data_IF_387529346599
#
_entry.id   IF_387529346599
#
_cell.length_a   1.000
_cell.length_b   1.000
_cell.length_c   1.000
_cell.angle_alpha   90.00
_cell.angle_beta   90.00
_cell.angle_gamma   90.00
#
_symmetry.space_group_name_H-M   'P 1'
#
loop_
_entity.id
_entity.type
_entity.pdbx_description
1 polymer ?
#
# COMPACT_ATOMS: atom_id res chain seq x y z
N UNK A 1 24.24 -34.65 49.39
CA UNK A 1 25.18 -34.93 48.25
C UNK A 1 23.87 -33.89 46.90
N UNK A 2 24.28 -32.80 47.06
CA UNK A 2 22.92 -31.84 46.17
C UNK A 2 23.92 -31.93 44.91
N UNK A 3 22.70 -32.39 43.94
CA UNK A 3 22.95 -32.01 42.11
C UNK A 3 22.43 -30.35 41.95
N UNK A 4 22.73 -29.60 41.71
CA UNK A 4 22.64 -28.77 41.35
C UNK A 4 22.16 -28.85 39.68
N UNK A 5 20.82 -29.26 39.18
CA UNK A 5 20.78 -28.85 37.45
C UNK A 5 20.21 -27.49 37.15
N UNK A 6 21.75 -27.25 36.57
CA UNK A 6 21.81 -26.08 35.63
C UNK A 6 20.75 -26.36 34.74
N UNK A 7 19.88 -25.35 34.63
CA UNK A 7 18.64 -25.33 33.17
C UNK A 7 19.39 -23.88 32.58
N UNK A 8 19.98 -24.63 31.47
CA UNK A 8 20.82 -23.81 30.25
C UNK A 8 19.02 -23.23 29.68
N UNK A 9 18.87 -22.36 30.34
CA UNK A 9 18.01 -21.75 29.19
C UNK A 9 18.67 -20.75 27.90
N UNK A 10 18.12 -21.53 26.59
CA UNK A 10 18.88 -21.19 25.29
C UNK A 10 18.49 -19.72 25.19
N UNK A 11 18.69 -18.84 25.13
CA UNK A 11 17.61 -17.66 24.46
C UNK A 11 18.05 -17.82 22.91
N UNK A 12 16.94 -17.99 22.13
CA UNK A 12 16.97 -17.74 20.73
C UNK A 12 17.18 -16.44 20.31
N UNK A 13 18.19 -16.40 19.85
CA UNK A 13 18.64 -14.69 19.23
C UNK A 13 17.74 -14.89 17.80
N UNK A 14 16.82 -14.40 17.90
CA UNK A 14 16.51 -14.01 16.64
C UNK A 14 16.93 -13.03 16.16
N UNK A 15 18.11 -12.98 15.02
CA UNK A 15 18.73 -12.12 14.70
C UNK A 15 17.91 -10.58 14.03
N UNK A 16 17.99 -9.87 14.21
CA UNK A 16 17.41 -8.05 13.85
C UNK A 16 18.03 -7.25 13.94
N UNK A 17 17.40 -6.20 13.05
CA UNK A 17 18.48 -4.98 12.76
C UNK A 17 17.20 -3.98 12.70
N UNK A 18 18.25 -2.85 13.82
CA UNK A 18 17.23 -2.16 14.32
C UNK A 18 18.17 -0.48 14.28
N UNK A 19 17.26 0.30 13.25
CA UNK A 19 17.72 1.89 12.77
C UNK A 19 17.02 3.05 13.08
N UNK A 20 17.54 3.79 13.52
CA UNK A 20 16.93 5.36 12.74
C UNK A 20 17.34 5.76 11.53
N UNK A 21 16.33 6.12 11.01
CA UNK A 21 16.60 6.47 9.57
C UNK A 21 16.17 8.00 9.21
N UNK A 22 16.20 8.91 9.95
CA UNK A 22 15.89 10.61 9.59
C UNK A 22 14.48 10.57 9.32
N UNK A 23 13.89 11.51 9.03
CA UNK A 23 13.00 12.25 8.33
C UNK A 23 12.73 11.94 6.95
N UNK A 24 11.14 11.62 6.79
CA UNK A 24 10.85 11.13 5.65
C UNK A 24 9.45 11.51 5.41
N UNK A 25 8.91 12.05 3.77
CA UNK A 25 7.85 11.82 3.06
C UNK A 25 7.27 10.80 2.58
N UNK A 26 8.51 10.41 1.71
CA UNK A 26 7.91 9.25 0.03
C UNK A 26 8.76 7.92 1.34
N UNK A 27 8.22 6.65 1.13
CA UNK A 27 8.28 5.40 1.25
C UNK A 27 7.92 4.59 0.10
N UNK A 28 9.59 4.09 -0.56
CA UNK A 28 9.14 2.88 -1.85
C UNK A 28 10.01 1.67 -1.41
N UNK A 29 9.15 0.72 -1.05
CA UNK A 29 9.40 -0.26 -0.63
C UNK A 29 9.49 -1.44 -2.27
N UNK A 30 10.49 -2.47 -2.30
CA UNK A 30 10.73 -2.95 -3.23
C UNK A 30 11.45 -4.56 -3.28
N UNK A 31 11.31 -5.57 -3.82
CA UNK A 31 11.84 -6.92 -4.21
C UNK A 31 11.23 -7.92 -2.88
N UNK A 32 10.17 -7.87 -2.97
CA UNK A 32 9.44 -8.99 -2.40
C UNK A 32 9.09 -8.58 -0.71
N UNK A 33 9.78 -7.40 -0.32
CA UNK A 33 10.20 -6.96 1.28
C UNK A 33 8.40 -6.29 1.90
N UNK A 34 7.85 -7.15 3.23
CA UNK A 34 7.25 -6.57 3.91
C UNK A 34 7.16 -5.69 4.69
N UNK A 35 6.95 -4.60 4.56
CA UNK A 35 6.53 -3.59 5.17
C UNK A 35 5.31 -3.20 6.05
N UNK A 36 5.29 -3.03 7.64
CA UNK A 36 3.98 -2.88 8.67
C UNK A 36 4.60 -1.53 8.90
N UNK A 37 3.39 -0.60 8.54
CA UNK A 37 3.77 1.14 8.92
C UNK A 37 3.28 0.78 11.03
N UNK A 38 3.73 1.28 11.52
CA UNK A 38 3.53 2.00 12.89
C UNK A 38 3.35 3.35 13.08
N UNK A 39 2.59 4.17 13.64
CA UNK A 39 3.19 5.33 13.92
C UNK A 39 3.99 5.55 15.39
N UNK A 40 4.54 6.80 15.71
CA UNK A 40 5.18 6.26 16.46
C UNK A 40 5.73 7.71 16.78
N UNK A 41 6.88 8.35 18.13
CA UNK A 41 7.47 9.18 18.56
C UNK A 41 8.47 9.50 17.92
N UNK A 42 9.20 8.71 16.75
CA UNK A 42 10.61 8.70 16.17
C UNK A 42 10.27 7.77 14.79
N UNK A 43 11.67 8.04 13.79
CA UNK A 43 11.80 7.30 12.44
C UNK A 43 12.48 6.19 12.74
N UNK A 44 12.42 5.12 12.75
CA UNK A 44 12.97 4.14 13.00
C UNK A 44 12.89 2.45 12.00
N UNK A 45 13.25 1.97 11.99
CA UNK A 45 13.32 0.69 11.43
C UNK A 45 13.56 -0.37 12.17
N UNK A 46 12.75 -1.52 12.29
CA UNK A 46 13.38 -2.91 12.32
C UNK A 46 12.95 -3.51 11.63
N UNK A 47 13.91 -4.63 11.48
CA UNK A 47 14.10 -5.76 10.13
C UNK A 47 14.50 -7.34 10.60
N UNK A 48 13.37 -8.07 10.45
CA UNK A 48 13.47 -9.62 11.09
C UNK A 48 13.25 -10.16 9.72
N UNK A 49 13.02 -11.70 9.81
CA UNK A 49 12.79 -12.33 9.02
C UNK A 49 14.22 -13.11 8.07
N UNK A 50 13.94 -13.65 7.05
CA UNK A 50 15.43 -13.85 6.02
C UNK A 50 15.74 -13.12 5.64
N UNK A 51 17.40 -13.09 5.42
CA UNK A 51 18.17 -12.20 4.74
C UNK A 51 18.05 -10.90 4.73
N UNK A 52 18.05 -10.62 6.30
CA UNK A 52 18.00 -9.38 6.94
C UNK A 52 19.50 -8.49 6.51
N UNK A 53 20.33 -8.88 6.36
CA UNK A 53 21.83 -8.53 6.14
C UNK A 53 21.80 -8.01 4.45
N UNK A 54 20.78 -8.36 3.68
CA UNK A 54 20.85 -8.00 2.13
C UNK A 54 19.68 -7.13 2.41
N UNK A 55 19.14 -6.30 3.32
CA UNK A 55 18.23 -5.52 3.49
C UNK A 55 18.83 -4.01 3.34
N UNK A 56 18.85 -3.24 2.04
CA UNK A 56 19.05 -1.82 1.62
C UNK A 56 18.15 -0.93 2.17
N UNK A 57 18.50 -0.20 3.29
CA UNK A 57 17.44 0.70 3.62
C UNK A 57 18.48 2.37 3.50
N UNK A 58 17.65 3.57 2.69
CA UNK A 58 18.32 4.61 2.16
C UNK A 58 17.10 5.57 2.38
N UNK A 59 17.74 6.76 2.84
CA UNK A 59 17.19 7.89 2.96
C UNK A 59 17.60 9.41 2.15
N UNK A 60 17.30 9.05 1.11
CA UNK A 60 18.06 10.48 0.38
C UNK A 60 16.61 11.32 0.38
N UNK A 61 17.58 12.71 0.87
CA UNK A 61 16.21 13.74 0.71
C UNK A 61 14.59 13.93 0.95
N UNK A 62 14.45 13.14 1.86
CA UNK A 62 13.26 12.54 2.22
C UNK A 62 12.18 11.51 1.86
N UNK A 63 13.00 10.92 0.76
CA UNK A 63 12.55 9.88 0.14
C UNK A 63 13.49 8.24 0.66
N UNK A 64 12.64 7.73 1.36
CA UNK A 64 12.99 6.10 2.22
C UNK A 64 12.76 4.99 1.24
N UNK A 65 13.82 4.71 0.82
CA UNK A 65 14.11 3.16 -0.40
C UNK A 65 14.19 2.01 0.83
N UNK A 66 13.39 1.23 0.83
CA UNK A 66 13.68 -0.24 1.40
C UNK A 66 13.79 -1.62 -0.19
N UNK A 67 14.82 -2.19 0.03
CA UNK A 67 14.81 -2.93 -0.72
C UNK A 67 16.09 -4.19 -0.41
N UNK A 68 16.26 -4.78 -1.39
CA UNK A 68 17.34 -6.49 -1.57
C UNK A 68 18.65 -5.57 -2.36
N UNK A 69 19.80 -5.86 -1.58
CA UNK A 69 20.86 -5.93 -2.52
C UNK A 69 20.64 -6.96 -4.00
N UNK A 70 21.39 -6.02 -4.79
CA UNK A 70 21.45 -6.52 -6.84
C UNK A 70 21.00 -8.28 -6.55
N UNK A 71 22.03 -8.41 -5.59
CA UNK A 71 22.58 -10.43 -5.52
C UNK A 71 21.42 -11.27 -4.92
N UNK A 72 20.57 -10.43 -4.44
CA UNK A 72 19.36 -11.45 -3.53
C UNK A 72 18.14 -10.89 -3.57
N UNK A 73 17.99 -9.55 -5.13
CA UNK A 73 16.90 -9.47 -5.45
C UNK A 73 15.45 -10.60 -6.34
N UNK A 74 14.54 -9.67 -5.57
CA UNK A 74 13.08 -10.66 -5.58
C UNK A 74 13.13 -11.63 -4.41
N UNK A 75 14.27 -11.16 -2.87
CA UNK A 75 14.45 -12.95 -2.19
C UNK A 75 13.45 -11.91 -0.89
N UNK A 76 13.11 -10.91 -0.57
CA UNK A 76 12.60 -10.45 0.87
C UNK A 76 11.60 -10.62 1.01
N UNK A 77 10.93 -12.54 0.59
CA UNK A 77 9.57 -12.39 0.68
C UNK A 77 8.61 -12.97 2.43
N UNK A 78 9.73 -13.59 2.81
CA UNK A 78 10.17 -13.64 3.93
C UNK A 78 10.64 -12.20 4.85
N UNK A 79 11.51 -11.30 4.47
CA UNK A 79 11.82 -10.33 5.39
C UNK A 79 10.65 -9.22 5.35
N UNK A 80 10.37 -8.97 6.97
CA UNK A 80 9.70 -8.03 7.72
C UNK A 80 10.19 -7.08 7.97
N UNK A 81 9.66 -5.98 7.40
CA UNK A 81 10.63 -4.54 8.24
C UNK A 81 9.28 -3.79 9.09
N UNK A 82 9.24 -3.53 10.06
CA UNK A 82 8.38 -2.86 11.01
C UNK A 82 8.98 -1.27 10.92
N UNK A 83 8.16 -0.44 10.41
CA UNK A 83 8.62 1.00 10.25
C UNK A 83 7.88 1.91 11.35
N UNK A 84 8.27 2.42 12.29
CA UNK A 84 7.87 3.72 12.73
C UNK A 84 8.40 4.74 12.74
N UNK A 85 7.22 5.48 12.39
CA UNK A 85 7.30 6.88 11.45
C UNK A 85 6.54 7.77 12.66
N UNK A 86 7.18 9.04 12.49
CA UNK A 86 6.48 9.98 13.89
C UNK A 86 5.75 11.23 12.66
N UNK A 87 6.21 11.56 10.93
CA UNK A 87 5.70 12.00 10.57
C UNK A 87 4.87 11.70 9.45
N UNK A 88 4.45 12.41 8.67
CA UNK A 88 3.24 11.96 7.58
C UNK A 88 4.08 11.53 6.67
N UNK A 89 3.53 10.20 5.91
CA UNK A 89 3.90 9.69 4.73
C UNK A 89 3.05 10.10 3.64
N UNK A 90 3.45 11.05 2.62
CA UNK A 90 3.25 11.49 1.58
C UNK A 90 2.26 10.54 0.46
N UNK A 91 4.03 10.22 0.06
CA UNK A 91 3.77 8.74 -0.93
C UNK A 91 4.16 7.36 -0.16
N UNK A 92 3.37 6.59 -0.89
CA UNK A 92 3.79 5.47 -0.22
C UNK A 92 4.13 4.16 -1.79
N UNK A 93 5.04 3.97 -2.30
CA UNK A 93 5.33 2.81 -3.17
C UNK A 93 5.43 1.49 -3.14
N UNK A 94 5.11 0.70 -3.98
CA UNK A 94 5.36 -0.59 -4.12
C UNK A 94 5.35 -1.58 -4.96
N UNK A 95 6.55 -2.53 -4.94
CA UNK A 95 6.76 -2.89 -6.38
C UNK A 95 7.52 -3.92 -6.22
N UNK A 96 7.88 -4.93 -7.25
CA UNK A 96 8.37 -5.83 -7.33
C UNK A 96 8.22 -7.10 -6.21
N UNK A 97 6.39 -7.41 -6.22
CA UNK A 97 6.34 -8.45 -5.34
C UNK A 97 6.31 -7.89 -3.80
N UNK A 98 6.12 -6.50 -3.70
CA UNK A 98 6.48 -6.59 -2.15
C UNK A 98 5.72 -5.54 -1.09
N UNK A 99 5.27 -5.48 -0.20
CA UNK A 99 3.76 -5.17 0.53
C UNK A 99 4.24 -4.67 1.48
N UNK A 100 3.03 -3.65 1.27
CA UNK A 100 2.84 -1.90 2.44
C UNK A 100 2.00 -2.27 3.33
N UNK A 101 1.72 -2.84 4.43
CA UNK A 101 0.39 -2.69 5.30
C UNK A 101 0.34 -1.78 6.58
N UNK A 102 -0.53 -0.51 7.05
CA UNK A 102 -0.62 -0.18 8.24
C UNK A 102 -1.12 -0.87 9.02
N UNK A 103 -0.97 -0.94 10.67
CA UNK A 103 -2.06 -1.44 11.53
C UNK A 103 -2.61 -0.48 11.92
N UNK A 104 -2.49 0.99 12.17
CA UNK A 104 -3.56 2.09 12.10
C UNK A 104 -3.99 2.68 11.38
N UNK A 105 -4.81 3.50 11.38
CA UNK A 105 -5.41 4.36 10.16
C UNK A 105 -4.59 5.66 9.62
N UNK A 106 -4.47 6.06 8.69
CA UNK A 106 -3.59 6.77 8.45
C UNK A 106 -4.16 8.39 9.02
N UNK A 107 -3.82 9.31 9.61
CA UNK A 107 -4.97 10.93 9.04
C UNK A 107 -3.98 11.83 9.10
N UNK A 108 -4.29 12.04 7.47
CA UNK A 108 -3.62 13.35 6.66
C UNK A 108 -4.10 13.81 6.03
N UNK A 109 -4.33 15.08 5.36
CA UNK A 109 -4.75 15.69 4.26
C UNK A 109 -5.03 15.39 3.30
N UNK A 110 -3.76 14.40 2.48
CA UNK A 110 -3.57 13.89 1.42
C UNK A 110 -2.33 12.50 1.06
N UNK A 111 -2.83 11.78 0.55
CA UNK A 111 -2.11 10.49 0.32
C UNK A 111 -2.06 9.57 -0.77
N UNK A 112 -0.59 10.00 -1.69
CA UNK A 112 -0.37 9.15 -3.21
C UNK A 112 0.10 7.93 -2.93
N UNK A 113 -0.71 6.71 -3.43
CA UNK A 113 -0.83 5.26 -3.28
C UNK A 113 0.00 5.06 -4.68
N UNK A 114 1.33 3.91 -4.93
CA UNK A 114 1.51 3.83 -6.26
C UNK A 114 1.83 2.20 -5.99
N UNK A 115 1.31 1.59 -7.08
CA UNK A 115 1.26 -0.52 -6.93
C UNK A 115 1.60 -0.93 -8.32
N UNK A 116 3.20 -1.05 -8.26
CA UNK A 116 3.49 -1.86 -10.20
C UNK A 116 3.88 -3.14 -9.69
N UNK A 117 4.33 -4.10 -10.81
CA UNK A 117 4.86 -5.45 -10.74
C UNK A 117 4.30 -6.14 -9.64
N UNK A 118 3.46 -6.50 -9.06
CA UNK A 118 2.96 -7.49 -8.24
C UNK A 118 3.27 -6.51 -6.69
N UNK A 119 3.04 -5.35 -6.57
CA UNK A 119 3.46 -4.59 -5.38
C UNK A 119 2.07 -4.66 -4.49
N UNK A 120 1.84 -4.71 -3.94
CA UNK A 120 0.21 -4.52 -2.61
C UNK A 120 0.71 -3.51 -1.79
N UNK A 121 -0.56 -2.56 -1.33
CA UNK A 121 -1.07 -2.08 -0.39
C UNK A 121 -1.76 -2.03 0.05
N UNK A 122 -2.11 -2.00 1.05
CA UNK A 122 -3.27 -2.44 1.98
C UNK A 122 -3.31 -1.23 3.14
N UNK A 123 -4.42 -0.30 3.40
CA UNK A 123 -4.06 0.89 4.26
C UNK A 123 -5.65 1.05 4.58
N UNK A 124 -6.12 1.67 6.14
CA UNK A 124 -6.77 2.30 6.14
C UNK A 124 -6.69 3.78 6.35
N UNK A 125 -7.48 4.52 6.09
CA UNK A 125 -7.11 6.17 5.42
C UNK A 125 -8.35 7.23 6.15
N UNK A 126 -7.76 8.28 6.77
CA UNK A 126 -8.90 9.06 6.87
C UNK A 126 -8.28 10.76 6.53
N UNK A 127 -8.59 10.88 5.69
CA UNK A 127 -8.10 12.26 4.40
C UNK A 127 -8.80 13.38 3.87
N UNK A 128 -8.59 14.07 3.24
CA UNK A 128 -9.47 14.85 2.49
C UNK A 128 -9.55 14.31 1.04
N UNK A 129 -7.89 14.03 0.35
CA UNK A 129 -7.68 13.35 -0.75
C UNK A 129 -6.77 12.42 -0.67
N UNK A 130 -7.53 10.90 -1.40
CA UNK A 130 -6.56 9.77 -1.59
C UNK A 130 -6.15 9.45 -3.39
N UNK A 131 -5.22 9.65 -3.54
CA UNK A 131 -4.83 9.28 -4.93
C UNK A 131 -4.19 7.69 -5.16
N UNK A 132 -4.62 6.83 -5.58
CA UNK A 132 -3.76 5.75 -6.05
C UNK A 132 -3.81 5.79 -7.72
N UNK A 133 -2.38 4.53 -7.79
CA UNK A 133 -2.36 4.20 -8.63
C UNK A 133 -1.54 2.48 -8.87
N UNK A 134 -2.48 2.34 -9.81
CA UNK A 134 -1.71 0.52 -9.81
C UNK A 134 -1.65 -0.10 -11.73
N UNK A 135 -0.80 -0.49 -11.37
CA UNK A 135 -0.49 -0.92 -13.14
C UNK A 135 0.46 -2.02 -12.98
N UNK A 136 0.96 -2.78 -14.06
CA UNK A 136 1.43 -4.15 -13.87
C UNK A 136 1.18 -5.27 -13.33
N UNK A 137 -0.15 -5.54 -12.71
CA UNK A 137 -0.53 -6.82 -11.51
C UNK A 137 -0.31 -6.46 -10.35
N UNK A 138 0.04 -4.31 -10.14
CA UNK A 138 0.08 -4.36 -9.00
C UNK A 138 -1.09 -4.13 -7.88
N UNK A 139 -1.41 -4.10 -6.81
CA UNK A 139 -2.86 -4.34 -6.05
C UNK A 139 -2.88 -3.12 -5.05
N UNK A 140 -4.07 -2.55 -4.93
CA UNK A 140 -4.38 -1.24 -3.70
C UNK A 140 -5.62 -2.03 -3.06
N UNK A 141 -5.57 -1.81 -1.88
CA UNK A 141 -6.68 -1.66 -1.00
C UNK A 141 -6.81 -1.06 0.03
N UNK A 142 -7.50 -0.23 0.13
CA UNK A 142 -8.35 1.13 0.83
C UNK A 142 -9.55 1.03 1.54
N UNK A 143 -9.95 1.53 2.83
CA UNK A 143 -10.75 1.43 3.45
C UNK A 143 -10.51 2.84 4.19
N UNK A 144 -11.46 3.14 4.93
CA UNK A 144 -12.14 4.60 5.52
C UNK A 144 -12.20 5.56 5.20
N UNK A 145 -12.03 6.60 5.07
CA UNK A 145 -13.06 7.93 4.45
C UNK A 145 -11.79 8.97 3.91
N UNK A 146 -12.28 9.30 3.05
CA UNK A 146 -11.96 10.50 2.31
C UNK A 146 -13.03 11.36 1.37
N UNK A 147 -12.27 12.85 1.36
CA UNK A 147 -13.27 13.42 0.47
C UNK A 147 -12.94 13.28 -0.77
N UNK A 148 -12.36 13.28 -1.13
CA UNK A 148 -12.10 13.25 -2.85
C UNK A 148 -10.84 11.95 -3.10
N UNK A 149 -11.49 11.09 -4.20
CA UNK A 149 -10.74 9.91 -4.16
C UNK A 149 -10.18 9.26 -5.77
N UNK A 150 -9.17 9.58 -6.01
CA UNK A 150 -8.39 9.04 -7.86
C UNK A 150 -8.74 8.05 -7.85
N UNK A 151 -8.77 7.51 -8.70
CA UNK A 151 -7.99 6.06 -9.04
C UNK A 151 -7.65 5.74 -10.80
N UNK A 152 -6.12 5.35 -10.82
CA UNK A 152 -6.04 4.56 -11.83
C UNK A 152 -5.27 3.85 -12.25
N UNK A 153 -5.70 3.14 -12.67
CA UNK A 153 -5.45 1.48 -12.72
C UNK A 153 -5.40 0.97 -14.25
N UNK A 154 -4.71 0.13 -14.46
CA UNK A 154 -4.29 -0.53 -15.87
C UNK A 154 -3.40 -1.30 -15.91
N UNK A 155 -2.85 -2.01 -17.18
CA UNK A 155 -2.29 -3.10 -17.26
C UNK A 155 -2.34 -4.50 -16.62
N UNK A 156 -3.86 -4.84 -16.01
CA UNK A 156 -4.23 -6.47 -15.35
C UNK A 156 -3.85 -5.87 -13.46
N UNK A 157 -4.17 -4.50 -13.48
CA UNK A 157 -3.87 -3.98 -11.93
C UNK A 157 -5.31 -3.96 -11.20
N UNK A 158 -5.21 -3.73 -9.68
CA UNK A 158 -6.53 -4.07 -9.34
C UNK A 158 -6.49 -2.76 -8.11
N UNK A 159 -7.51 -2.35 -8.15
CA UNK A 159 -7.55 -1.14 -7.20
C UNK A 159 -9.36 -1.84 -6.11
N UNK A 160 -9.35 -1.74 -4.93
CA UNK A 160 -10.22 -2.36 -4.28
C UNK A 160 -10.67 -0.87 -3.15
N UNK A 161 -11.55 -0.01 -3.30
CA UNK A 161 -11.89 0.88 -2.54
C UNK A 161 -13.07 0.93 -2.24
N UNK A 162 -14.03 0.15 -2.25
CA UNK A 162 -15.46 0.00 -2.21
C UNK A 162 -15.86 0.18 -0.81
N UNK A 163 -14.69 0.11 0.37
CA UNK A 163 -14.43 0.19 1.91
C UNK A 163 -13.86 1.61 1.92
N UNK A 164 -13.40 2.35 1.44
CA UNK A 164 -13.47 3.57 1.19
C UNK A 164 -14.15 4.84 0.98
N UNK A 165 -15.25 5.28 2.08
CA UNK A 165 -16.44 6.18 2.09
C UNK A 165 -15.78 7.67 0.93
N UNK A 166 -16.17 7.88 0.24
CA UNK A 166 -15.77 8.90 -0.37
C UNK A 166 -17.12 9.91 -0.84
N UNK A 167 -17.13 11.51 -0.60
CA UNK A 167 -17.66 12.30 -1.20
C UNK A 167 -17.97 12.32 -2.94
N UNK A 168 -16.54 12.21 -3.24
CA UNK A 168 -15.94 12.37 -5.09
C UNK A 168 -15.21 11.46 -5.25
N UNK A 169 -15.58 10.91 -5.98
CA UNK A 169 -14.09 9.46 -6.97
C UNK A 169 -14.46 9.65 -8.43
N UNK A 170 -13.53 10.02 -8.78
CA UNK A 170 -13.00 9.59 -10.46
C UNK A 170 -12.21 8.52 -10.10
N UNK A 171 -12.48 7.44 -11.40
CA UNK A 171 -12.10 6.60 -11.96
C UNK A 171 -12.00 6.23 -13.51
N UNK A 172 -10.25 5.79 -13.69
CA UNK A 172 -9.70 6.05 -15.04
C UNK A 172 -9.61 4.19 -14.83
N UNK A 173 -10.04 3.46 -15.58
CA UNK A 173 -9.47 1.85 -16.11
C UNK A 173 -8.88 1.36 -17.39
N UNK A 174 -8.00 1.05 -17.22
CA UNK A 174 -7.91 0.74 -18.76
C UNK A 174 -6.90 -0.61 -19.01
N UNK A 175 -6.68 -1.27 -20.39
CA UNK A 175 -5.72 -2.42 -20.31
C UNK A 175 -5.86 -3.56 -19.39
N UNK A 176 -7.35 -3.52 -18.64
CA UNK A 176 -7.54 -4.94 -18.26
C UNK A 176 -7.15 -4.87 -16.65
N UNK A 177 -7.44 -3.67 -16.54
CA UNK A 177 -7.12 -2.96 -14.97
C UNK A 177 -8.69 -2.54 -14.84
N UNK A 178 -8.29 -3.36 -13.21
CA UNK A 178 -9.83 -3.73 -12.49
C UNK A 178 -9.79 -2.67 -11.38
N UNK A 179 -11.48 -1.60 -10.79
CA UNK A 179 -11.76 -0.80 -10.06
C UNK A 179 -12.88 -0.86 -9.25
N UNK A 180 -12.81 -0.95 -7.89
CA UNK A 180 -14.14 -1.61 -7.24
C UNK A 180 -14.21 0.35 -6.20
N UNK A 181 -15.04 0.95 -6.53
CA UNK A 181 -14.89 1.56 -5.41
C UNK A 181 -16.16 2.67 -5.26
N UNK A 182 -16.16 3.52 -4.12
CA UNK A 182 -17.40 3.96 -3.43
C UNK A 182 -17.52 5.64 -3.63
N UNK A 183 -18.42 6.26 -3.80
CA UNK A 183 -18.63 7.34 -3.93
C UNK A 183 -20.32 7.40 -3.51
N UNK A 184 -20.30 8.71 -2.53
CA UNK A 184 -22.21 9.29 -1.87
C UNK A 184 -22.86 10.51 -3.01
N UNK A 185 -21.34 11.18 -3.42
CA UNK A 185 -21.96 12.89 -4.26
C UNK A 185 -22.12 12.68 -5.64
N UNK A 186 -20.57 12.66 -5.93
CA UNK A 186 -20.45 12.58 -7.35
C UNK A 186 -19.20 11.08 -7.58
N UNK A 187 -19.37 10.36 -8.74
CA UNK A 187 -18.81 9.28 -9.23
C UNK A 187 -18.89 9.77 -10.73
N UNK A 188 -17.18 9.49 -11.03
CA UNK A 188 -16.84 10.14 -12.61
C UNK A 188 -15.92 8.28 -12.79
N UNK A 189 -16.97 7.83 -14.11
CA UNK A 189 -15.97 6.34 -14.47
C UNK A 189 -15.61 6.86 -15.93
N UNK A 190 -14.33 6.45 -16.38
CA UNK A 190 -13.65 6.12 -17.52
C UNK A 190 -13.05 4.82 -17.64
N UNK A 191 -13.98 3.74 -18.36
CA UNK A 191 -13.16 2.65 -18.65
C UNK A 191 -13.31 2.50 -20.16
N UNK A 192 -12.04 1.96 -20.60
CA UNK A 192 -11.20 1.35 -22.19
C UNK A 192 -10.35 0.34 -22.18
N UNK A 193 -10.49 0.11 -23.44
CA UNK A 193 -9.10 -1.34 -23.35
C UNK A 193 -9.45 -2.67 -22.72
N UNK A 194 -10.98 -3.05 -22.68
CA UNK A 194 -10.87 -4.11 -21.79
C UNK A 194 -11.17 -3.82 -19.83
N UNK A 195 -10.67 -2.54 -19.34
CA UNK A 195 -10.55 -2.24 -18.06
C UNK A 195 -12.04 -2.45 -17.57
N UNK A 196 -12.48 -2.57 -16.35
CA UNK A 196 -13.29 -2.91 -15.80
C UNK A 196 -13.75 -1.72 -14.16
N UNK A 197 -14.98 -1.26 -14.37
CA UNK A 197 -15.33 -0.37 -13.02
C UNK A 197 -16.57 -0.85 -12.31
N UNK A 198 -16.51 -0.94 -10.91
CA UNK A 198 -17.40 -1.65 -10.35
C UNK A 198 -17.97 -0.42 -9.47
N UNK A 199 -19.19 -0.13 -9.16
CA UNK A 199 -19.56 1.54 -8.78
C UNK A 199 -20.53 0.96 -7.26
N UNK A 200 -20.09 1.43 -6.14
CA UNK A 200 -20.88 1.37 -5.21
C UNK A 200 -21.28 2.62 -4.51
N UNK A 201 -22.63 2.69 -3.62
CA UNK A 201 -22.65 4.19 -2.94
C UNK A 201 -23.84 4.58 -2.94
N UNK A 202 -24.21 4.22 -4.32
CA UNK A 202 -25.36 5.33 -5.31
C UNK A 202 -25.12 6.75 -5.56
N UNK A 203 -24.28 7.31 -5.94
CA UNK A 203 -23.65 8.36 -6.18
C UNK A 203 -25.15 9.45 -6.85
N UNK A 204 -25.27 10.79 -6.52
CA UNK A 204 -26.10 11.79 -6.72
C UNK A 204 -26.16 11.85 -8.00
N UNK A 205 -24.95 11.95 -8.35
CA UNK A 205 -24.39 12.40 -10.09
C UNK A 205 -23.31 11.37 -9.97
N UNK A 206 -23.65 10.29 -11.62
CA UNK A 206 -23.10 9.76 -12.21
C UNK A 206 -22.67 9.66 -13.46
N UNK A 207 -20.98 10.36 -13.70
CA UNK A 207 -20.55 10.09 -14.73
C UNK A 207 -20.16 8.82 -15.63
N UNK A 208 -20.44 8.61 -16.89
CA UNK A 208 -19.77 7.59 -17.17
C UNK A 208 -19.27 7.41 -18.65
N UNK A 209 -17.98 6.99 -18.95
CA UNK A 209 -17.76 7.30 -20.38
C UNK A 209 -16.69 5.45 -20.44
N UNK A 210 -18.10 4.87 -21.72
CA UNK A 210 -17.11 4.04 -22.04
C UNK A 210 -16.86 3.38 -23.66
N UNK A 211 -15.30 2.76 -23.58
CA UNK A 211 -14.89 2.88 -24.75
C UNK A 211 -13.90 1.32 -25.13
N UNK A 212 -13.98 0.65 -25.85
CA UNK A 212 -12.98 -0.26 -26.58
C UNK A 212 -13.25 -1.50 -25.75
N UNK A 213 -14.33 -1.97 -25.59
CA UNK A 213 -14.26 -3.27 -24.77
C UNK A 213 -13.97 -2.48 -23.30
N UNK A 214 -14.23 -1.39 -22.89
CA UNK A 214 -14.72 -0.74 -21.22
C UNK A 214 -15.98 -1.80 -20.76
N UNK A 215 -15.79 -2.22 -19.21
CA UNK A 215 -17.32 -1.98 -18.79
C UNK A 215 -17.44 -1.78 -17.32
N UNK A 216 -17.94 -0.77 -16.87
CA UNK A 216 -18.78 -0.42 -16.09
C UNK A 216 -19.86 -0.37 -15.58
N UNK A 217 -20.13 -1.25 -14.12
CA UNK A 217 -21.25 -2.07 -13.59
C UNK A 217 -21.72 -1.18 -11.52
N UNK A 218 -22.93 -1.10 -12.02
CA UNK A 218 -23.20 -0.24 -10.67
C UNK A 218 -23.69 -1.41 -9.83
N UNK A 219 -22.68 -1.54 -8.55
CA UNK A 219 -23.41 -2.46 -7.58
C UNK A 219 -24.36 -2.63 -7.01
N UNK A 220 -25.04 -3.90 -6.92
CA UNK A 220 -26.07 -4.12 -5.82
C UNK A 220 -26.42 -4.20 -4.32
N UNK A 221 -25.38 -4.38 -4.23
CA UNK A 221 -24.77 -4.64 -2.84
C UNK A 221 -24.23 -3.36 -2.32
N UNK A 222 -25.18 -2.67 -1.24
CA UNK A 222 -24.95 -1.63 -0.57
C UNK A 222 -24.02 -2.14 0.82
#
# INVERSE_FOLDING_TARGET
MNKYIFLFLSQILFSQIEKNIGDFQELKVLDGINVVLEPGDENKIKITGDNIDNVVVINKTGSLVVRMQLVKKLKGQNTVVKLTHKSRIFLIEAKEGATVISKNKIEQSTIYLKSASGGQIDLDVNTEKATANANSGGVINLKGNTFSFNANVKSGAIIKAYELTSSQTDVKASSGGSCKAYARDVFEANSSLGGSIEVYGKPKTFNQVISLGGSIIESTND
#
